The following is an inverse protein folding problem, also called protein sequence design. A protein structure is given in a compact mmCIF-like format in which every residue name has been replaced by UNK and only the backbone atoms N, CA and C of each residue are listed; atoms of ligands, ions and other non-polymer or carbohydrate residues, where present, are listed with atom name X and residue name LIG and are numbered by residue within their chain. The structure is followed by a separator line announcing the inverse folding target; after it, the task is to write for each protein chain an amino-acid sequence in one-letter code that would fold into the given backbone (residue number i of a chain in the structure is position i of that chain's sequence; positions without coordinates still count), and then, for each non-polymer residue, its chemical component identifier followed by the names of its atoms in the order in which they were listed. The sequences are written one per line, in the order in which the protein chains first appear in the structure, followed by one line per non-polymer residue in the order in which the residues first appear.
data_IF_291845141688
#
_entry.id   IF_291845141688
#
_cell.length_a   1.000
_cell.length_b   1.000
_cell.length_c   1.000
_cell.angle_alpha   90.00
_cell.angle_beta   90.00
_cell.angle_gamma   90.00
#
_symmetry.space_group_name_H-M   'P 1'
#
loop_
_entity.id
_entity.type
_entity.pdbx_description
1 polymer ?
#
# COMPACT_ATOMS: atom_id res chain seq x y z
N UNK A 1 20.96 4.18 -17.74
CA UNK A 1 19.29 3.18 -18.79
C UNK A 1 18.69 2.42 -17.95
N UNK A 2 19.24 1.80 -17.03
CA UNK A 2 18.54 1.05 -15.74
C UNK A 2 16.99 1.65 -15.47
N UNK A 3 17.25 2.88 -15.04
CA UNK A 3 16.72 4.33 -14.11
C UNK A 3 15.11 4.03 -15.31
N UNK A 4 15.49 4.42 -16.42
CA UNK A 4 13.95 4.97 -17.50
C UNK A 4 13.15 3.21 -17.49
N UNK A 5 13.53 2.01 -17.40
CA UNK A 5 12.88 0.99 -17.73
C UNK A 5 12.06 0.47 -16.25
N UNK A 6 12.76 0.73 -14.73
CA UNK A 6 11.83 0.88 -13.73
C UNK A 6 11.15 1.82 -13.74
N UNK A 7 11.01 2.75 -14.03
CA UNK A 7 9.77 3.74 -14.14
C UNK A 7 8.57 3.24 -14.49
N UNK A 8 9.07 2.76 -16.16
CA UNK A 8 8.24 2.20 -17.22
C UNK A 8 7.52 1.29 -16.28
N UNK A 9 8.05 0.30 -15.72
CA UNK A 9 7.70 -0.94 -15.17
C UNK A 9 6.60 -0.82 -13.60
N UNK A 10 7.37 0.41 -13.03
CA UNK A 10 6.49 0.76 -11.94
C UNK A 10 5.45 1.74 -11.98
N UNK A 11 5.48 3.01 -13.14
CA UNK A 11 4.33 3.07 -13.52
C UNK A 11 3.14 2.04 -14.17
N UNK A 12 3.69 0.76 -15.16
CA UNK A 12 2.90 -0.19 -15.28
C UNK A 12 1.85 -0.76 -14.32
N UNK A 13 3.11 -1.38 -13.11
CA UNK A 13 2.45 -2.09 -11.99
C UNK A 13 1.58 -1.28 -11.42
N UNK A 14 1.63 0.22 -11.29
CA UNK A 14 1.03 0.72 -10.58
C UNK A 14 -0.54 1.18 -10.78
N UNK A 15 -0.26 1.31 -12.40
CA UNK A 15 -1.76 1.10 -13.20
C UNK A 15 -2.26 -0.04 -13.14
N UNK A 16 -1.79 -0.98 -12.73
CA UNK A 16 -2.67 -2.24 -12.88
C UNK A 16 -3.52 -2.64 -11.65
N UNK A 17 -3.00 -2.45 -10.73
CA UNK A 17 -3.09 -2.34 -9.03
C UNK A 17 -4.16 -0.82 -8.88
N UNK A 18 -4.13 0.06 -9.25
CA UNK A 18 -5.00 1.04 -9.07
C UNK A 18 -6.11 0.87 -10.33
N UNK A 19 -6.29 0.25 -10.49
CA UNK A 19 -7.55 -0.27 -12.11
C UNK A 19 -8.16 -1.19 -11.12
N UNK A 20 -7.89 -2.07 -9.90
CA UNK A 20 -8.49 -2.79 -9.06
C UNK A 20 -8.55 -2.36 -7.70
N UNK A 21 -8.09 -1.43 -7.52
CA UNK A 21 -7.70 -0.77 -6.10
C UNK A 21 -8.46 0.78 -6.02
N UNK A 22 -7.95 1.29 -6.96
CA UNK A 22 -8.21 2.70 -7.01
C UNK A 22 -9.45 3.24 -7.12
N UNK A 23 -10.54 2.57 -7.45
CA UNK A 23 -11.96 2.97 -6.91
C UNK A 23 -12.45 2.77 -5.80
N UNK A 24 -11.44 2.36 -4.30
CA UNK A 24 -12.21 2.33 -2.69
C UNK A 24 -12.81 3.66 -2.47
N UNK A 25 -11.70 4.70 -2.53
CA UNK A 25 -12.65 5.68 -1.99
C UNK A 25 -13.95 6.17 -2.44
N UNK A 26 -14.49 5.91 -3.88
CA UNK A 26 -15.40 6.57 -4.21
C UNK A 26 -15.96 5.20 -4.66
N UNK A 27 -15.90 4.19 -4.79
CA UNK A 27 -16.94 3.28 -4.59
C UNK A 27 -17.57 2.54 -2.99
N UNK A 28 -16.57 2.52 -2.13
CA UNK A 28 -17.07 1.95 -0.88
C UNK A 28 -16.80 3.25 0.71
N UNK A 29 -15.85 3.90 0.52
CA UNK A 29 -16.05 4.92 1.58
C UNK A 29 -16.86 6.33 1.58
N UNK A 30 -16.77 6.76 0.24
CA UNK A 30 -17.54 7.87 0.18
C UNK A 30 -19.27 7.82 0.38
N UNK A 31 -19.42 6.58 -0.40
CA UNK A 31 -20.95 6.13 -0.34
C UNK A 31 -21.18 6.10 1.19
N UNK A 32 -20.14 5.18 2.46
CA UNK A 32 -20.40 5.05 3.35
C UNK A 32 -20.33 6.47 4.31
N UNK A 33 -19.99 7.16 3.90
CA UNK A 33 -19.25 8.72 4.82
C UNK A 33 -20.49 9.46 4.32
N UNK A 34 -21.25 9.41 2.89
CA UNK A 34 -22.19 9.96 2.83
C UNK A 34 -23.70 9.87 3.51
N UNK A 35 -23.61 8.54 4.31
CA UNK A 35 -24.88 8.35 4.84
C UNK A 35 -24.52 7.53 6.77
N UNK A 36 -23.53 8.55 6.93
CA UNK A 36 -22.98 8.86 8.54
C UNK A 36 -22.78 9.57 8.86
N UNK A 37 -22.54 10.71 7.81
CA UNK A 37 -22.27 12.33 7.85
C UNK A 37 -23.86 13.08 8.26
N UNK A 38 -23.33 13.96 8.99
CA UNK A 38 -24.86 14.86 9.35
C UNK A 38 -24.82 16.00 8.53
N UNK A 39 -23.96 16.15 7.67
CA UNK A 39 -23.76 17.40 6.55
C UNK A 39 -23.46 16.62 5.27
N UNK A 40 -24.55 15.85 4.32
CA UNK A 40 -23.76 15.75 3.73
C UNK A 40 -23.78 16.68 2.58
N UNK A 41 -24.15 17.69 2.57
CA UNK A 41 -23.95 19.00 1.40
C UNK A 41 -22.19 19.08 1.79
N UNK A 42 -21.84 18.95 3.10
CA UNK A 42 -20.43 19.49 2.96
C UNK A 42 -19.59 18.73 2.90
N UNK A 43 -19.82 16.99 2.45
CA UNK A 43 -19.09 15.99 2.23
C UNK A 43 -19.17 15.90 0.88
N UNK A 44 -20.09 16.05 -0.06
CA UNK A 44 -20.28 16.06 -1.79
C UNK A 44 -19.14 17.89 -1.95
N UNK A 45 -19.30 18.53 -1.36
CA UNK A 45 -18.78 19.89 -1.89
C UNK A 45 -16.93 19.19 -1.47
N UNK A 46 -16.54 18.62 -0.50
CA UNK A 46 -14.99 18.37 0.05
C UNK A 46 -14.75 17.30 -1.16
N UNK A 47 -15.32 16.31 -1.35
CA UNK A 47 -14.79 15.18 -1.86
C UNK A 47 -14.44 15.96 -3.56
N UNK A 48 -15.91 16.62 -3.91
CA UNK A 48 -15.24 17.89 -5.01
C UNK A 48 -14.12 18.40 -4.90
N UNK A 49 -13.93 18.98 -3.64
CA UNK A 49 -12.77 19.49 -3.83
C UNK A 49 -11.36 18.88 -3.90
N UNK A 50 -11.15 17.59 -3.01
CA UNK A 50 -10.28 16.62 -3.31
C UNK A 50 -9.91 16.31 -4.36
N UNK A 51 -10.93 15.66 -5.40
CA UNK A 51 -11.02 14.88 -6.56
C UNK A 51 -11.00 15.96 -7.80
N UNK A 52 -10.64 17.27 -7.72
CA UNK A 52 -10.53 18.34 -8.52
C UNK A 52 -9.10 18.24 -9.28
N UNK A 53 -8.17 17.91 -8.07
CA UNK A 53 -6.59 17.77 -8.14
C UNK A 53 -6.45 16.63 -9.36
N UNK A 54 -7.17 15.30 -9.48
CA UNK A 54 -7.23 14.39 -10.66
C UNK A 54 -6.76 14.67 -11.53
N UNK A 55 -5.83 13.88 -12.61
CA UNK A 55 -5.12 13.80 -13.39
C UNK A 55 -6.22 13.60 -14.86
N UNK A 56 -5.70 14.97 -15.46
CA UNK A 56 -6.51 14.67 -16.21
C UNK A 56 -6.51 13.48 -17.63
N UNK A 57 -7.74 13.02 -18.04
CA UNK A 57 -7.74 11.85 -19.26
C UNK A 57 -6.56 12.66 -20.74
N UNK A 58 -5.52 11.74 -21.00
CA UNK A 58 -5.23 12.40 -22.03
C UNK A 58 -3.75 13.10 -21.65
N UNK A 59 -3.64 13.09 -20.24
CA UNK A 59 -2.11 14.29 -19.66
C UNK A 59 -1.21 13.21 -20.13
N UNK A 60 -0.13 14.00 -20.96
CA UNK A 60 0.99 13.21 -21.41
C UNK A 60 2.09 13.77 -20.29
N UNK A 61 2.37 12.43 -19.82
CA UNK A 61 3.11 12.33 -18.30
C UNK A 61 4.22 11.14 -18.58
N UNK A 62 5.72 11.55 -18.18
CA UNK A 62 6.84 10.76 -18.01
C UNK A 62 5.84 9.76 -16.66
N UNK A 63 6.60 8.53 -17.33
CA UNK A 63 6.13 7.14 -16.40
C UNK A 63 6.09 7.99 -14.85
N UNK A 64 7.50 8.02 -14.08
CA UNK A 64 7.76 8.42 -13.22
C UNK A 64 6.40 9.40 -12.48
N UNK A 65 5.72 10.61 -13.52
CA UNK A 65 5.35 11.69 -13.05
C UNK A 65 4.02 11.03 -13.57
N UNK A 66 3.66 10.06 -13.88
CA UNK A 66 1.93 9.27 -14.04
C UNK A 66 2.39 8.64 -13.18
N UNK A 67 3.19 7.92 -12.55
CA UNK A 67 3.09 7.17 -11.57
C UNK A 67 3.15 7.87 -10.00
N UNK A 68 4.26 8.73 -9.56
CA UNK A 68 3.75 9.61 -8.35
C UNK A 68 2.10 10.48 -8.48
N UNK A 69 2.00 11.32 -9.44
CA UNK A 69 0.67 11.62 -9.52
C UNK A 69 -0.74 10.53 -9.62
N UNK A 70 -0.68 9.89 -10.17
CA UNK A 70 -1.87 8.83 -9.93
C UNK A 70 -2.07 8.31 -8.32
N UNK A 71 -0.82 7.44 -7.76
CA UNK A 71 -0.74 7.18 -6.74
C UNK A 71 -1.11 8.19 -5.99
N UNK A 72 -0.09 9.45 -5.77
CA UNK A 72 -0.58 10.56 -4.54
C UNK A 72 -2.18 11.00 -5.31
N UNK A 73 -2.85 11.07 -5.90
CA UNK A 73 -4.17 11.22 -6.29
C UNK A 73 -4.79 10.06 -5.41
N UNK A 74 -4.71 9.03 -5.41
CA UNK A 74 -5.59 7.60 -4.71
C UNK A 74 -5.44 7.87 -3.16
N UNK A 75 -3.94 7.89 -2.90
CA UNK A 75 -3.80 8.24 -1.19
C UNK A 75 -4.39 9.66 -0.79
N UNK A 76 -4.25 10.19 -1.58
CA UNK A 76 -5.12 11.62 -0.96
C UNK A 76 -6.53 11.97 -0.96
N UNK A 77 -7.30 11.02 -1.83
CA UNK A 77 -8.69 10.55 -1.70
C UNK A 77 -9.19 9.67 -0.82
N UNK A 78 -8.09 9.03 -0.74
CA UNK A 78 -7.98 7.44 0.49
C UNK A 78 -8.11 8.40 1.73
N UNK A 79 -6.83 9.23 2.41
CA UNK A 79 -6.68 9.12 3.48
C UNK A 79 -8.36 10.64 3.63
N UNK A 80 -8.31 11.40 2.57
CA UNK A 80 -9.78 12.46 3.05
C UNK A 80 -10.83 11.60 3.53
N UNK A 81 -11.23 10.71 3.02
CA UNK A 81 -12.16 9.76 3.03
C UNK A 81 -12.03 9.06 4.39
N UNK A 82 -11.11 8.49 4.28
CA UNK A 82 -10.85 7.66 5.98
C UNK A 82 -11.06 8.68 7.18
N UNK A 83 -9.86 9.96 7.14
CA UNK A 83 -10.58 10.77 8.19
C UNK A 83 -11.57 11.65 8.32
N UNK A 84 -12.76 11.66 7.40
CA UNK A 84 -14.21 12.07 7.41
C UNK A 84 -14.69 10.92 8.10
N UNK A 85 -14.32 9.54 7.80
CA UNK A 85 -15.07 8.13 8.33
C UNK A 85 -15.28 8.07 9.75
N UNK A 86 -13.32 8.36 9.96
CA UNK A 86 -13.16 8.23 11.63
C UNK A 86 -13.46 9.44 12.59
N UNK A 87 -14.06 10.73 11.97
CA UNK A 87 -14.81 11.91 12.32
C UNK A 87 -15.93 11.42 12.95
N UNK A 88 -16.94 10.13 12.86
CA UNK A 88 -17.83 10.33 12.66
C UNK A 88 -18.39 8.49 13.05
N UNK A 89 -17.43 7.54 12.97
CA UNK A 89 -17.30 6.07 13.71
C UNK A 89 -16.16 5.64 14.61
N UNK A 90 -16.31 5.17 15.07
CA UNK A 90 -15.08 4.81 15.59
C UNK A 90 -14.50 4.05 14.94
N UNK A 91 -12.70 4.30 15.10
CA UNK A 91 -11.79 3.78 14.61
C UNK A 91 -11.01 2.39 13.97
N UNK A 92 -11.39 1.70 14.83
CA UNK A 92 -11.27 0.03 14.74
C UNK A 92 -12.29 0.19 13.64
N UNK A 93 -13.39 -0.06 13.98
CA UNK A 93 -14.71 -0.11 12.68
C UNK A 93 -14.03 0.33 11.75
N UNK A 94 -13.68 1.75 11.46
CA UNK A 94 -13.25 2.19 9.98
C UNK A 94 -11.88 1.53 9.67
N UNK A 95 -10.76 1.16 10.59
CA UNK A 95 -9.72 0.49 10.35
C UNK A 95 -10.27 -0.95 9.77
N UNK A 96 -10.71 -1.74 10.12
CA UNK A 96 -11.28 -2.90 10.02
C UNK A 96 -12.11 -2.57 8.45
N UNK A 97 -12.80 -2.17 8.33
CA UNK A 97 -13.66 -1.78 6.77
C UNK A 97 -12.75 -1.43 5.63
N UNK A 98 -11.88 -0.37 5.96
CA UNK A 98 -10.37 -0.54 5.26
C UNK A 98 -9.72 -1.35 4.95
N UNK A 99 -9.25 -1.46 6.03
CA UNK A 99 -7.74 -2.69 5.91
C UNK A 99 -8.76 -3.97 4.88
N UNK A 100 -10.19 -4.72 5.03
CA UNK A 100 -10.79 -5.63 4.31
C UNK A 100 -11.23 -4.98 2.95
N UNK A 101 -11.47 -3.91 2.57
CA UNK A 101 -11.95 -3.68 1.26
C UNK A 101 -10.62 -4.00 0.67
N UNK A 102 -9.45 -3.01 1.22
CA UNK A 102 -8.29 -2.99 0.62
C UNK A 102 -7.51 -4.56 0.17
N UNK A 103 -7.68 -5.25 1.07
CA UNK A 103 -7.09 -6.70 1.46
C UNK A 103 -7.46 -7.44 0.17
N UNK A 104 -8.84 -7.28 0.35
CA UNK A 104 -9.80 -8.12 -0.83
C UNK A 104 -10.08 -7.90 -2.30
N UNK A 105 -9.41 -6.53 -2.55
CA UNK A 105 -9.16 -5.93 -3.91
C UNK A 105 -7.80 -6.09 -4.50
N UNK A 106 -6.55 -6.25 -3.00
CA UNK A 106 -5.15 -6.59 -3.22
C UNK A 106 -5.10 -8.31 -3.37
N UNK A 107 -5.66 -9.10 -2.91
CA UNK A 107 -5.90 -10.46 -3.30
C UNK A 107 -6.28 -10.78 -4.73
N UNK A 108 -7.61 -10.32 -4.95
CA UNK A 108 -8.13 -10.53 -6.41
C UNK A 108 -6.73 -9.39 -7.18
N UNK A 109 -6.43 -9.17 -7.02
CA UNK A 109 -5.19 -8.01 -8.04
C UNK A 109 -4.21 -9.15 -8.27
N UNK A 110 -3.72 -9.85 -7.18
CA UNK A 110 -2.82 -10.84 -6.85
C UNK A 110 -2.78 -12.13 -7.27
N UNK A 111 -4.00 -12.01 -7.34
CA UNK A 111 -4.35 -14.25 -7.74
C UNK A 111 -3.63 -14.66 -8.32
N UNK A 112 -2.93 -14.34 -9.21
CA UNK A 112 -2.12 -14.91 -9.99
C UNK A 112 -0.72 -14.65 -9.79
N UNK A 113 -0.11 -14.15 -8.77
CA UNK A 113 0.77 -13.98 -7.70
C UNK A 113 1.16 -14.76 -6.39
N UNK A 114 -0.20 -15.00 -6.04
CA UNK A 114 -0.05 -15.58 -4.78
C UNK A 114 0.51 -16.84 -4.52
N UNK A 115 -0.16 -17.49 -5.94
CA UNK A 115 0.19 -19.01 -6.17
C UNK A 115 1.93 -19.12 -5.75
N UNK A 116 2.24 -18.68 -6.74
CA UNK A 116 3.86 -18.13 -6.57
C UNK A 116 4.93 -18.09 -5.70
N UNK A 117 3.92 -16.98 -5.03
CA UNK A 117 4.64 -16.30 -3.31
C UNK A 117 4.66 -18.35 -2.69
N UNK A 118 3.26 -18.91 -2.75
CA UNK A 118 3.51 -20.37 -2.09
C UNK A 118 4.57 -20.75 -2.24
N UNK A 119 4.94 -20.82 -3.19
CA UNK A 119 6.18 -21.66 -3.65
C UNK A 119 7.86 -21.04 -2.98
N UNK A 120 7.44 -19.70 -2.62
CA UNK A 120 8.44 -19.12 -1.68
C UNK A 120 8.97 -20.10 -0.61
N UNK A 121 7.90 -20.89 0.04
CA UNK A 121 7.94 -21.65 1.33
C UNK A 121 8.76 -23.21 0.88
N UNK A 122 9.21 -23.44 -0.39
CA UNK A 122 9.97 -24.06 -0.97
C UNK A 122 11.75 -24.00 -1.33
N UNK A 123 11.95 -22.75 -1.40
CA UNK A 123 12.97 -22.41 -1.66
C UNK A 123 14.08 -22.48 -0.55
N UNK A 124 15.34 -23.25 -0.52
CA UNK A 124 15.98 -23.20 0.18
C UNK A 124 16.61 -22.42 1.46
N UNK A 125 16.96 -22.94 2.44
CA UNK A 125 17.15 -21.30 3.57
C UNK A 125 18.65 -20.50 2.65
N UNK A 126 19.69 -20.86 2.24
CA UNK A 126 20.46 -20.07 2.09
C UNK A 126 20.05 -19.14 0.67
N UNK A 127 19.33 -19.77 -0.14
CA UNK A 127 18.14 -18.59 -1.24
C UNK A 127 17.54 -17.64 -0.63
N UNK A 128 16.86 -17.85 0.24
CA UNK A 128 15.38 -17.25 0.90
C UNK A 128 15.89 -15.69 0.67
N UNK A 129 16.62 -15.06 1.71
CA UNK A 129 16.81 -13.80 1.49
C UNK A 129 17.38 -13.08 0.28
N UNK A 130 17.94 -13.85 -0.66
CA UNK A 130 17.65 -13.26 -2.06
C UNK A 130 16.54 -13.20 -2.99
N UNK A 131 15.77 -14.03 -2.72
CA UNK A 131 14.23 -14.39 -3.33
C UNK A 131 13.48 -13.09 -2.71
N UNK A 132 13.76 -13.42 -1.51
CA UNK A 132 12.99 -11.72 -0.63
C UNK A 132 13.79 -10.62 -0.89
N UNK A 133 14.79 -10.14 -1.19
CA UNK A 133 15.33 -8.97 -1.43
C UNK A 133 14.91 -8.52 -3.40
N UNK A 134 14.64 -9.42 -3.98
CA UNK A 134 14.63 -9.56 -5.35
C UNK A 134 12.77 -9.08 -5.01
N UNK A 135 11.55 -10.33 -4.48
CA UNK A 135 11.04 -9.83 -4.56
C UNK A 135 9.90 -8.44 -3.85
N UNK A 136 10.74 -7.84 -2.84
CA UNK A 136 10.88 -6.66 -2.05
C UNK A 136 11.35 -5.46 -3.03
N UNK A 137 11.86 -6.07 -3.98
CA UNK A 137 12.70 -4.95 -4.81
C UNK A 137 11.39 -4.24 -6.10
N UNK A 138 10.47 -5.46 -6.41
CA UNK A 138 9.59 -5.04 -7.01
C UNK A 138 8.47 -4.34 -5.95
N UNK A 139 8.20 -4.40 -5.03
CA UNK A 139 7.24 -3.74 -4.21
C UNK A 139 7.78 -2.31 -4.46
N UNK A 140 9.06 -1.67 -5.13
CA UNK A 140 8.94 -0.03 -5.07
C UNK A 140 8.34 0.65 -5.75
N UNK A 141 7.65 -0.15 -6.32
CA UNK A 141 6.51 0.89 -6.98
C UNK A 141 5.46 0.94 -6.25
N UNK A 142 5.19 0.25 -4.95
CA UNK A 142 4.29 1.08 -4.16
C UNK A 142 4.68 1.60 -2.80
N UNK A 143 5.59 1.32 -2.49
CA UNK A 143 6.33 2.09 -1.08
C UNK A 143 7.54 2.57 -1.14
N UNK A 144 8.23 2.80 -2.44
CA UNK A 144 9.47 3.62 -2.45
C UNK A 144 10.55 3.38 -2.52
N UNK A 145 11.56 3.77 -2.45
CA UNK A 145 12.95 2.94 -2.18
C UNK A 145 13.13 1.93 -0.68
N UNK A 146 13.45 0.56 -0.90
CA UNK A 146 13.61 -0.29 0.29
C UNK A 146 15.17 -1.00 -0.03
N UNK A 147 15.38 -0.91 0.99
CA UNK A 147 16.76 -1.41 1.47
C UNK A 147 16.58 -2.37 3.00
N UNK A 148 17.31 -3.55 2.05
CA UNK A 148 17.84 -4.83 3.67
C UNK A 148 18.76 -3.66 4.63
N UNK A 149 18.04 -3.98 5.94
CA UNK A 149 19.60 -3.26 6.59
C UNK A 149 19.86 -4.22 7.91
N UNK A 150 18.93 -5.28 8.00
CA UNK A 150 19.56 -6.76 8.64
C UNK A 150 18.80 -7.69 8.57
N UNK A 151 19.49 -8.97 9.64
CA UNK A 151 18.43 -10.11 9.83
C UNK A 151 18.31 -10.15 11.46
N UNK A 152 17.23 -10.44 11.63
CA UNK A 152 16.98 -10.98 13.54
C UNK A 152 17.78 -12.52 13.42
N UNK A 153 17.89 -12.44 14.86
CA UNK A 153 18.14 -13.78 15.28
C UNK A 153 17.30 -14.96 14.71
N UNK A 154 16.11 -14.86 14.91
CA UNK A 154 14.95 -15.61 14.19
C UNK A 154 15.13 -16.10 12.90
N UNK A 155 15.90 -14.96 11.94
CA UNK A 155 15.76 -14.97 10.57
C UNK A 155 14.67 -14.02 10.08
N UNK A 156 14.17 -13.07 10.93
CA UNK A 156 13.11 -11.93 10.00
C UNK A 156 14.40 -11.43 9.57
N UNK A 157 13.93 -11.04 8.18
CA UNK A 157 14.76 -10.02 6.93
C UNK A 157 14.37 -8.34 7.24
N UNK A 158 14.87 -7.54 7.56
CA UNK A 158 14.96 -6.16 8.12
C UNK A 158 14.78 -5.16 7.08
N UNK A 159 14.04 -4.36 6.37
CA UNK A 159 13.97 -3.74 5.66
C UNK A 159 13.43 -2.54 6.13
N UNK A 160 14.18 -1.15 5.65
CA UNK A 160 13.79 0.30 5.61
C UNK A 160 13.49 0.98 4.44
N UNK A 161 12.38 1.55 4.11
CA UNK A 161 11.75 2.15 3.57
C UNK A 161 12.15 3.94 4.47
N UNK A 162 13.34 4.43 3.36
CA UNK A 162 13.24 5.80 4.20
C UNK A 162 12.14 7.11 3.84
N UNK A 163 11.67 6.81 2.81
CA UNK A 163 10.82 7.42 1.84
C UNK A 163 9.46 6.53 1.28
N UNK A 164 8.69 6.65 2.01
CA UNK A 164 7.14 5.80 2.01
C UNK A 164 6.74 6.17 0.97
N UNK A 165 6.06 5.86 -0.41
CA UNK A 165 5.38 6.27 -1.14
C UNK A 165 4.02 6.73 -0.62
N UNK A 166 3.42 6.35 0.22
CA UNK A 166 2.08 6.49 1.04
C UNK A 166 1.91 7.80 1.51
N UNK A 167 3.22 8.38 1.43
CA UNK A 167 3.29 9.52 1.93
C UNK A 167 4.27 10.19 1.08
N UNK A 168 4.96 9.91 0.28
CA UNK A 168 6.21 10.96 -0.25
C UNK A 168 5.07 11.58 -1.53
N UNK A 169 4.32 10.84 -2.07
CA UNK A 169 3.27 10.73 -3.71
C UNK A 169 2.58 11.52 -3.56
N UNK A 170 2.27 12.01 -2.28
CA UNK A 170 1.15 13.18 -2.41
C UNK A 170 1.53 14.50 -2.58
N UNK A 171 2.72 14.78 -2.42
CA UNK A 171 3.51 15.63 -2.03
C UNK A 171 2.82 17.07 -1.29
N UNK A 172 1.88 16.40 -0.09
CA UNK A 172 1.84 17.12 0.85
C UNK A 172 2.38 17.56 2.14
N UNK A 173 3.80 16.98 2.03
CA UNK A 173 4.27 17.50 2.97
C UNK A 173 4.30 17.11 4.43
N UNK A 174 3.53 16.29 5.02
CA UNK A 174 2.70 15.98 5.69
C UNK A 174 2.23 13.96 5.80
N UNK A 175 2.65 13.56 6.83
CA UNK A 175 2.07 11.96 6.52
C UNK A 175 0.54 12.22 6.52
N UNK A 176 0.35 10.56 5.70
CA UNK A 176 -1.14 10.39 5.50
C UNK A 176 -2.01 9.37 6.38
N UNK A 177 -1.74 9.96 7.85
CA UNK A 177 -1.59 8.61 8.83
C UNK A 177 -2.69 7.81 8.55
N UNK A 178 -4.44 7.84 8.55
CA UNK A 178 -4.84 7.04 7.86
C UNK A 178 -4.76 5.98 7.05
N UNK A 179 -4.60 6.30 6.18
CA UNK A 179 -4.04 5.56 4.56
C UNK A 179 -2.91 4.72 4.71
N UNK A 180 -1.60 5.27 5.39
CA UNK A 180 -0.87 4.70 6.22
C UNK A 180 -1.20 3.20 6.84
N UNK A 181 -2.12 3.82 8.03
CA UNK A 181 -1.96 2.85 9.32
C UNK A 181 -3.33 1.28 8.69
N UNK A 182 -4.20 1.85 7.81
CA UNK A 182 -5.42 1.48 7.79
C UNK A 182 -5.45 0.48 6.54
N UNK A 183 -5.11 1.66 5.22
CA UNK A 183 -5.08 0.65 4.06
C UNK A 183 -3.58 0.59 3.65
N UNK A 184 -2.60 0.90 4.08
CA UNK A 184 -1.11 0.51 4.14
C UNK A 184 -0.75 -0.88 4.75
N UNK A 185 -0.85 -0.66 6.05
CA UNK A 185 0.16 -1.38 7.05
C UNK A 185 -1.21 -2.51 7.63
N UNK A 186 -2.41 -2.47 7.75
CA UNK A 186 -3.45 -3.24 8.23
C UNK A 186 -4.06 -4.14 7.15
N UNK A 187 -3.75 -3.66 5.63
CA UNK A 187 -4.23 -4.35 4.57
C UNK A 187 -3.43 -5.28 4.27
N UNK A 188 -1.99 -4.42 4.24
CA UNK A 188 -1.41 -5.69 3.82
C UNK A 188 -0.20 -6.66 4.53
N UNK A 189 -0.59 -6.45 5.63
CA UNK A 189 -0.32 -7.31 7.09
C UNK A 189 -1.66 -8.28 7.00
N UNK A 190 -3.05 -8.29 6.71
CA UNK A 190 -4.07 -8.93 6.30
C UNK A 190 -3.70 -9.90 5.01
N UNK A 191 -3.06 -9.07 3.74
CA UNK A 191 -2.50 -10.49 2.50
C UNK A 191 -1.56 -11.20 3.15
N UNK A 192 -0.78 -10.68 3.80
CA UNK A 192 0.43 -11.41 3.90
C UNK A 192 0.37 -11.87 5.60
N UNK A 193 -0.20 -12.35 6.53
CA UNK A 193 -0.43 -12.70 7.53
C UNK A 193 0.69 -13.76 8.48
N UNK A 194 0.64 -14.24 9.21
CA UNK A 194 1.27 -15.31 9.71
C UNK A 194 1.42 -16.60 8.91
N UNK A 195 0.29 -17.05 8.52
CA UNK A 195 -0.28 -18.18 7.74
C UNK A 195 0.13 -17.72 5.98
N UNK A 196 0.91 -16.85 5.72
CA UNK A 196 1.27 -16.84 4.67
C UNK A 196 2.37 -17.29 3.88
N UNK A 197 3.16 -17.40 3.19
CA UNK A 197 4.38 -17.78 2.75
C UNK A 197 5.19 -16.93 2.86
N UNK A 198 5.07 -15.78 3.31
CA UNK A 198 5.93 -14.51 3.42
C UNK A 198 5.35 -13.60 4.28
N UNK A 199 5.36 -13.48 5.52
CA UNK A 199 4.45 -13.39 6.71
C UNK A 199 5.58 -11.35 6.61
N UNK A 200 4.59 -10.52 6.71
CA UNK A 200 4.79 -8.99 6.89
C UNK A 200 4.35 -8.56 7.71
N UNK A 201 5.29 -7.24 8.63
CA UNK A 201 5.04 -6.72 9.88
C UNK A 201 5.45 -5.30 9.03
N UNK A 202 4.77 -4.06 9.30
CA UNK A 202 4.92 -2.86 8.57
C UNK A 202 5.24 -2.11 10.08
N UNK A 203 6.00 -1.31 10.39
CA UNK A 203 6.81 -0.34 11.15
C UNK A 203 6.30 1.00 10.90
N UNK A 204 5.62 1.72 10.83
CA UNK A 204 5.65 3.38 9.93
C UNK A 204 6.39 4.26 11.49
N UNK A 205 7.03 4.54 10.91
CA UNK A 205 7.64 5.91 11.92
C UNK A 205 6.82 7.19 11.80
N UNK A 206 5.66 7.24 12.47
CA UNK A 206 4.91 8.83 12.34
C UNK A 206 5.36 9.38 13.46
N UNK A 207 5.67 10.66 13.50
CA UNK A 207 4.74 11.63 11.79
C UNK A 207 6.00 11.14 10.74
N UNK A 208 7.18 10.75 11.08
CA UNK A 208 7.74 10.85 9.51
C UNK A 208 7.20 10.31 8.73
N UNK A 209 8.06 10.38 7.64
CA UNK A 209 7.64 9.37 6.27
C UNK A 209 8.53 8.43 6.11
N UNK A 210 8.99 7.89 7.16
CA UNK A 210 9.19 6.44 6.41
C UNK A 210 9.07 4.80 7.62
N UNK A 211 8.96 4.13 6.80
CA UNK A 211 8.34 3.37 7.58
C UNK A 211 10.07 1.66 7.43
N UNK A 212 9.64 0.94 8.49
CA UNK A 212 10.59 -0.40 8.63
C UNK A 212 9.87 -1.79 8.21
N UNK A 213 9.87 -2.41 7.53
CA UNK A 213 9.72 -3.50 6.71
C UNK A 213 10.12 -4.79 7.77
N UNK A 214 9.57 -5.90 8.31
CA UNK A 214 9.99 -6.74 8.68
C UNK A 214 9.06 -8.34 7.79
N UNK A 215 9.50 -8.60 7.64
CA UNK A 215 9.94 -10.21 6.47
C UNK A 215 10.06 -11.46 7.47
N UNK A 216 9.09 -11.94 7.77
CA UNK A 216 9.06 -12.98 8.97
C UNK A 216 9.61 -14.12 8.04
N UNK A 217 10.00 -15.68 8.47
CA UNK A 217 10.27 -16.60 8.23
C UNK A 217 8.65 -17.70 7.87
N UNK A 218 8.40 -17.81 7.10
CA UNK A 218 6.62 -18.56 6.89
C UNK A 218 6.92 -19.38 7.99
N UNK A 219 5.84 -19.99 9.09
CA UNK A 219 5.36 -20.87 9.89
C UNK A 219 6.19 -22.85 8.99
N UNK A 220 5.56 -22.52 7.74
CA UNK A 220 5.63 -23.78 7.00
C UNK A 220 6.85 -24.04 6.25
N UNK A 221 7.87 -23.31 6.74
CA UNK A 221 9.39 -23.07 6.12
C UNK A 221 10.17 -24.00 7.21
N UNK A 222 10.61 -25.90 6.62
CA UNK A 222 10.45 -26.87 7.64
C UNK A 222 12.45 -25.78 8.56
N UNK A 223 12.51 -26.50 9.68
CA UNK A 223 13.28 -26.50 10.35
C UNK A 223 14.59 -26.91 9.61
N UNK A 224 14.55 -27.70 8.90
CA UNK A 224 15.98 -28.31 8.15
C UNK A 224 16.35 -27.34 7.29
#
# INVERSE_FOLDING_TARGET
MSSRITALRDDWIMRSMLARVGDIPESVLLPMLRQVADDRQAVDSGWKAVSATRVRRGARLSARESWRRRYGQFVRELEWAITGLVAVLPRDDVEQLVSDAVASRLRRWLRFLLPAFGTVGLVPRGLYPGVMDAGVSVATFLVGPIQRTGVEPDGTLIYEIPECAMHTATEAGVAQEHSCLMACKAACEKVFDKDSAMPLEFDPHLPGLSCTLRVHPAASHPNR
#
